data_IF_700727583109
#
_entry.id   IF_700727583109
#
_cell.length_a   1.000
_cell.length_b   1.000
_cell.length_c   1.000
_cell.angle_alpha   90.00
_cell.angle_beta   90.00
_cell.angle_gamma   90.00
#
_symmetry.space_group_name_H-M   'P 1'
#
loop_
_entity.id
_entity.type
_entity.pdbx_description
1 polymer ?
#
# COMPACT_ATOMS: atom_id res chain seq x y z
N UNK A 1 3.81 -32.53 31.03
CA UNK A 1 4.82 -32.17 30.00
C UNK A 1 3.87 -32.26 28.64
N UNK A 2 4.08 -31.03 28.15
CA UNK A 2 2.79 -30.01 27.56
C UNK A 2 3.55 -29.92 26.28
N UNK A 3 2.85 -30.79 25.36
CA UNK A 3 3.44 -30.59 23.88
C UNK A 3 2.85 -29.33 22.85
N UNK A 4 3.51 -27.80 22.50
CA UNK A 4 2.69 -27.01 22.20
C UNK A 4 3.19 -27.24 20.89
N UNK A 5 2.08 -27.27 20.31
CA UNK A 5 2.48 -27.21 18.28
C UNK A 5 2.89 -26.04 18.14
N UNK A 6 3.86 -26.61 16.94
CA UNK A 6 4.23 -25.48 16.15
C UNK A 6 3.86 -25.23 14.73
N UNK A 7 3.04 -24.86 14.63
CA UNK A 7 2.23 -25.08 13.23
C UNK A 7 2.93 -23.66 12.67
N UNK A 8 4.04 -24.22 11.64
CA UNK A 8 4.79 -23.08 10.71
C UNK A 8 3.89 -22.48 9.90
N UNK A 9 4.16 -21.23 10.07
CA UNK A 9 3.13 -20.27 9.11
C UNK A 9 3.69 -20.20 7.86
N UNK A 10 3.40 -21.07 6.77
CA UNK A 10 3.53 -21.40 5.58
C UNK A 10 2.61 -20.73 4.67
N UNK A 11 1.75 -20.21 4.21
CA UNK A 11 1.08 -19.70 3.30
C UNK A 11 0.41 -18.38 3.41
N UNK A 12 1.29 -17.40 3.01
CA UNK A 12 1.08 -15.91 2.44
C UNK A 12 2.47 -15.05 1.59
N UNK A 13 2.05 -15.32 0.56
CA UNK A 13 2.81 -15.21 -0.74
C UNK A 13 2.63 -15.88 -1.84
N UNK A 14 1.02 -15.96 -2.34
CA UNK A 14 1.29 -15.83 -3.74
C UNK A 14 -0.67 -15.22 -3.82
N UNK A 15 -0.49 -13.90 -3.96
CA UNK A 15 -1.96 -13.31 -4.95
C UNK A 15 -1.30 -11.81 -5.40
N UNK A 16 -0.15 -11.67 -6.24
CA UNK A 16 0.01 -10.47 -6.88
C UNK A 16 -0.65 -11.33 -7.85
N UNK A 17 -2.28 -10.73 -7.94
CA UNK A 17 -2.52 -10.58 -8.98
C UNK A 17 -2.50 -10.15 -10.24
N UNK A 18 -2.12 -10.86 -10.87
CA UNK A 18 -2.38 -10.00 -12.42
C UNK A 18 -3.22 -9.27 -12.83
N UNK A 19 -3.52 -8.17 -12.71
CA UNK A 19 -3.93 -7.26 -14.09
C UNK A 19 -3.62 -7.42 -14.84
N UNK A 20 -4.35 -8.06 -15.89
CA UNK A 20 -4.42 -8.59 -17.19
C UNK A 20 -5.43 -6.68 -17.70
N UNK A 21 -4.62 -5.92 -17.37
CA UNK A 21 -5.33 -4.92 -17.98
C UNK A 21 -5.67 -5.43 -19.53
N UNK A 22 -7.20 -5.54 -19.86
CA UNK A 22 -7.36 -5.36 -21.36
C UNK A 22 -6.89 -4.61 -22.47
N UNK A 23 -5.11 -4.64 -23.06
CA UNK A 23 -4.91 -3.83 -23.85
C UNK A 23 -5.60 -3.35 -25.28
N UNK A 24 -6.81 -2.87 -24.81
CA UNK A 24 -7.73 -1.82 -25.40
C UNK A 24 -6.47 -0.99 -26.36
N UNK A 25 -6.54 -1.69 -27.86
CA UNK A 25 -5.84 -1.18 -29.26
C UNK A 25 -6.28 0.23 -29.38
N UNK A 26 -6.22 1.63 -29.04
CA UNK A 26 -6.37 2.62 -28.99
C UNK A 26 -5.96 3.16 -30.60
N UNK A 27 -6.60 3.12 -31.48
CA UNK A 27 -6.69 3.63 -32.48
C UNK A 27 -5.70 4.69 -32.48
N UNK A 28 -4.13 5.37 -32.91
CA UNK A 28 -3.61 6.37 -32.79
C UNK A 28 -4.40 7.38 -33.93
N UNK A 29 -4.86 8.44 -33.04
CA UNK A 29 -5.23 9.58 -34.17
C UNK A 29 -4.63 9.95 -34.71
N UNK A 30 -4.04 10.47 -36.22
CA UNK A 30 -3.18 10.63 -37.00
C UNK A 30 -2.69 12.26 -36.98
N UNK A 31 -2.42 12.33 -35.38
CA UNK A 31 -1.87 13.52 -34.67
C UNK A 31 -0.42 13.61 -35.06
N UNK A 32 0.14 14.21 -35.50
CA UNK A 32 1.85 14.56 -35.22
C UNK A 32 1.87 15.51 -33.88
N UNK A 33 1.35 15.49 -33.22
CA UNK A 33 1.52 15.70 -31.32
C UNK A 33 1.95 14.41 -30.83
N UNK A 34 3.04 14.54 -29.91
CA UNK A 34 3.66 13.61 -29.46
C UNK A 34 2.51 13.41 -27.83
N UNK A 35 2.35 11.89 -28.03
CA UNK A 35 0.80 11.72 -26.92
C UNK A 35 1.38 12.05 -25.25
N UNK A 36 0.70 12.27 -24.69
CA UNK A 36 1.03 12.69 -22.78
C UNK A 36 1.84 11.54 -22.33
N UNK A 37 1.17 10.73 -22.34
CA UNK A 37 2.09 9.30 -21.68
C UNK A 37 3.58 9.26 -22.21
N UNK A 38 4.05 9.36 -23.79
CA UNK A 38 5.29 9.81 -24.53
C UNK A 38 6.01 10.86 -23.73
N UNK A 39 5.45 11.91 -23.48
CA UNK A 39 5.94 13.32 -22.77
C UNK A 39 6.12 13.43 -21.62
N UNK A 40 5.19 12.69 -20.89
CA UNK A 40 5.30 11.94 -19.47
C UNK A 40 6.62 11.42 -19.00
N UNK A 41 7.25 10.29 -19.99
CA UNK A 41 8.37 9.65 -20.28
C UNK A 41 9.36 9.68 -19.89
N UNK A 42 9.74 11.11 -20.46
CA UNK A 42 10.84 11.78 -20.46
C UNK A 42 11.70 11.71 -21.38
N UNK A 43 13.19 11.96 -21.82
CA UNK A 43 13.77 12.38 -22.88
C UNK A 43 14.05 11.28 -23.49
N UNK A 44 14.31 9.85 -23.04
CA UNK A 44 14.70 8.86 -23.67
C UNK A 44 12.97 8.15 -24.82
N UNK A 45 11.79 8.42 -24.79
CA UNK A 45 10.80 8.72 -25.05
C UNK A 45 10.27 9.53 -26.17
N UNK A 46 10.74 10.30 -25.62
CA UNK A 46 10.42 11.69 -26.89
C UNK A 46 11.42 11.05 -27.54
N UNK A 47 12.55 11.07 -27.53
CA UNK A 47 13.88 10.56 -28.88
C UNK A 47 13.55 9.17 -29.65
N UNK A 48 13.00 8.22 -28.60
CA UNK A 48 12.50 7.23 -29.64
C UNK A 48 11.05 7.56 -30.17
N UNK A 49 10.20 8.48 -29.85
CA UNK A 49 8.83 8.65 -31.21
C UNK A 49 9.21 9.36 -31.97
N UNK A 50 10.32 11.20 -31.92
CA UNK A 50 10.68 11.21 -33.21
C UNK A 50 11.33 10.34 -34.29
N UNK A 51 12.51 9.57 -33.34
CA UNK A 51 13.19 8.80 -34.34
C UNK A 51 11.97 7.82 -34.89
N UNK A 52 11.19 7.37 -34.86
CA UNK A 52 10.23 6.38 -35.49
C UNK A 52 9.35 7.31 -35.84
N UNK A 53 9.15 8.72 -36.03
CA UNK A 53 8.57 9.64 -36.87
C UNK A 53 9.32 10.55 -38.19
N UNK A 54 11.01 10.43 -38.08
CA UNK A 54 11.61 10.30 -39.06
C UNK A 54 12.23 9.18 -39.67
N UNK A 55 11.67 7.82 -39.32
CA UNK A 55 11.99 6.56 -39.97
C UNK A 55 12.92 5.93 -39.53
N UNK A 56 13.04 5.43 -38.31
CA UNK A 56 13.80 4.70 -37.77
C UNK A 56 13.42 4.16 -36.38
N UNK A 57 13.20 2.65 -36.47
CA UNK A 57 12.50 2.03 -35.20
C UNK A 57 13.86 1.85 -34.43
N UNK A 58 14.20 2.06 -33.33
CA UNK A 58 15.18 2.03 -32.42
C UNK A 58 14.85 0.63 -31.40
N UNK A 59 14.82 -0.50 -31.58
CA UNK A 59 15.08 -1.78 -30.43
C UNK A 59 15.50 -1.24 -29.20
N UNK A 60 16.65 -0.86 -29.49
CA UNK A 60 17.47 -0.77 -28.15
C UNK A 60 18.30 1.01 -27.78
N UNK A 61 17.84 1.47 -26.50
CA UNK A 61 18.49 2.68 -26.47
C UNK A 61 20.16 2.56 -25.64
N UNK A 62 20.35 3.72 -26.24
CA UNK A 62 21.62 3.80 -25.72
C UNK A 62 21.84 3.47 -23.70
N UNK A 63 22.78 3.00 -23.08
CA UNK A 63 22.83 3.18 -22.03
C UNK A 63 22.90 4.82 -21.00
N UNK A 64 23.01 5.74 -21.63
CA UNK A 64 22.83 6.57 -21.06
C UNK A 64 21.07 7.37 -20.50
N UNK A 65 20.90 6.53 -21.26
CA UNK A 65 19.28 6.87 -20.96
C UNK A 65 18.84 5.42 -19.44
N UNK A 66 19.64 4.87 -18.67
CA UNK A 66 19.39 4.25 -17.68
C UNK A 66 18.76 3.50 -17.97
N UNK A 67 17.93 2.82 -16.47
CA UNK A 67 17.13 1.84 -16.70
C UNK A 67 15.78 1.82 -17.83
N UNK A 68 15.44 3.23 -18.14
CA UNK A 68 14.12 2.74 -19.31
C UNK A 68 14.46 2.21 -20.58
N UNK A 69 16.09 2.38 -20.65
CA UNK A 69 16.77 1.64 -22.00
C UNK A 69 17.00 0.06 -21.59
N UNK A 70 16.76 -0.21 -20.34
CA UNK A 70 16.72 -1.53 -20.15
C UNK A 70 14.98 -2.54 -20.12
N UNK A 71 14.37 -1.39 -19.36
CA UNK A 71 12.86 -1.55 -19.37
C UNK A 71 12.30 -1.81 -21.07
N UNK A 72 12.59 -1.09 -21.65
CA UNK A 72 12.48 -0.34 -23.31
C UNK A 72 12.73 -1.64 -23.52
N UNK A 73 13.88 -2.62 -23.87
CA UNK A 73 14.03 -4.16 -24.42
C UNK A 73 13.23 -5.27 -23.97
N UNK A 74 13.32 -5.15 -22.43
CA UNK A 74 12.44 -5.88 -21.88
C UNK A 74 11.22 -5.90 -22.10
N UNK A 75 10.65 -4.77 -22.56
CA UNK A 75 9.20 -4.57 -23.20
C UNK A 75 9.25 -5.56 -24.19
N UNK A 76 9.84 -4.55 -25.04
CA UNK A 76 9.84 -5.34 -26.63
C UNK A 76 9.87 -7.09 -26.76
N UNK A 77 11.18 -7.33 -25.99
CA UNK A 77 11.16 -8.67 -26.03
C UNK A 77 10.09 -9.83 -25.45
N UNK A 78 9.21 -9.34 -24.24
CA UNK A 78 8.08 -9.80 -24.36
C UNK A 78 6.77 -9.58 -24.86
N UNK A 79 6.38 -8.39 -24.90
CA UNK A 79 5.23 -7.97 -25.33
C UNK A 79 5.40 -7.70 -26.71
N UNK A 80 6.59 -7.37 -27.29
CA UNK A 80 6.65 -6.93 -28.79
C UNK A 80 5.98 -7.58 -30.24
N UNK A 81 6.36 -8.51 -29.89
CA UNK A 81 6.03 -10.18 -31.17
C UNK A 81 4.75 -9.96 -31.34
N UNK A 82 3.60 -9.99 -30.33
CA UNK A 82 2.39 -9.67 -30.16
C UNK A 82 1.88 -8.41 -30.52
N UNK A 83 2.30 -7.56 -30.49
CA UNK A 83 1.52 -6.31 -30.73
C UNK A 83 1.89 -6.01 -32.27
N UNK A 84 2.79 -6.47 -32.74
CA UNK A 84 3.40 -6.38 -34.32
C UNK A 84 2.25 -7.37 -35.09
N UNK A 85 2.37 -8.57 -34.32
CA UNK A 85 1.28 -9.58 -35.50
C UNK A 85 0.23 -8.98 -34.95
N UNK A 86 -0.61 -8.45 -34.35
CA UNK A 86 -1.64 -7.96 -34.14
C UNK A 86 -2.23 -6.79 -35.07
N UNK A 87 -1.10 -5.84 -34.69
CA UNK A 87 -1.24 -5.00 -36.01
C UNK A 87 -0.96 -5.19 -37.67
N UNK A 88 -0.17 -5.78 -37.88
CA UNK A 88 0.05 -6.74 -39.32
C UNK A 88 -1.29 -7.64 -39.67
N UNK A 89 -2.28 -8.53 -39.08
CA UNK A 89 -2.95 -9.16 -38.76
C UNK A 89 -4.16 -8.60 -39.47
N UNK A 90 -4.29 -7.10 -38.83
CA UNK A 90 -5.31 -5.77 -38.85
C UNK A 90 -5.26 -5.36 -40.13
N UNK A 91 -4.32 -5.37 -40.45
CA UNK A 91 -3.55 -3.98 -41.42
C UNK A 91 -3.85 -5.00 -42.70
N UNK A 92 -3.22 -6.17 -43.00
CA UNK A 92 -3.26 -7.03 -43.79
C UNK A 92 -4.01 -8.73 -43.80
N UNK A 93 -5.25 -8.68 -43.78
CA UNK A 93 -5.98 -9.43 -43.59
C UNK A 93 -5.53 -10.78 -44.36
N UNK A 94 -5.56 -9.93 -45.92
CA UNK A 94 -5.35 -11.02 -47.26
C UNK A 94 -3.76 -11.93 -46.97
N UNK A 95 -3.07 -12.00 -46.04
CA UNK A 95 -2.24 -13.20 -45.78
C UNK A 95 -0.46 -12.88 -45.47
N UNK A 96 0.01 -13.82 -45.35
CA UNK A 96 1.46 -13.64 -44.15
C UNK A 96 2.53 -13.34 -45.34
N UNK A 97 2.16 -13.53 -46.78
CA UNK A 97 3.01 -13.02 -47.98
C UNK A 97 3.17 -11.33 -47.54
N UNK A 98 2.16 -11.05 -47.84
CA UNK A 98 1.96 -9.59 -47.52
C UNK A 98 2.62 -8.56 -46.24
N UNK A 99 2.57 -9.56 -45.13
CA UNK A 99 2.93 -9.40 -43.88
C UNK A 99 4.47 -9.77 -44.02
N UNK A 100 5.03 -9.99 -44.39
CA UNK A 100 6.81 -10.73 -44.70
C UNK A 100 7.22 -9.79 -45.74
N UNK A 101 6.69 -9.31 -46.77
CA UNK A 101 6.97 -8.04 -47.70
C UNK A 101 7.18 -6.94 -46.83
N UNK A 102 6.19 -6.50 -46.02
CA UNK A 102 5.99 -5.38 -45.41
C UNK A 102 6.70 -5.20 -44.13
N UNK A 103 7.07 -6.13 -44.12
CA UNK A 103 8.59 -5.80 -43.30
C UNK A 103 8.56 -6.19 -41.52
N UNK A 104 7.01 -6.94 -41.50
CA UNK A 104 6.48 -7.70 -39.96
C UNK A 104 7.57 -8.45 -39.07
N UNK A 105 8.42 -9.44 -40.09
CA UNK A 105 9.53 -9.86 -39.29
C UNK A 105 10.44 -9.58 -38.97
N UNK A 106 11.57 -8.32 -39.86
CA UNK A 106 11.84 -7.67 -39.45
C UNK A 106 11.76 -6.43 -38.01
N UNK A 107 10.83 -5.92 -38.00
CA UNK A 107 9.94 -6.12 -36.69
C UNK A 107 10.36 -7.03 -35.37
N UNK A 108 10.01 -8.20 -35.61
CA UNK A 108 10.17 -8.95 -34.80
C UNK A 108 11.26 -9.77 -34.45
N UNK A 109 12.12 -9.82 -35.39
CA UNK A 109 13.37 -10.21 -35.05
C UNK A 109 14.30 -9.23 -34.30
N UNK A 110 14.00 -7.81 -34.56
CA UNK A 110 14.25 -6.44 -33.67
C UNK A 110 13.95 -7.06 -32.28
N UNK A 111 12.54 -7.41 -31.96
CA UNK A 111 11.78 -7.19 -30.91
C UNK A 111 12.69 -8.64 -30.13
N UNK A 112 12.48 -9.42 -30.64
CA UNK A 112 13.41 -10.76 -30.28
C UNK A 112 14.78 -10.56 -29.91
N UNK A 113 15.65 -9.98 -30.43
CA UNK A 113 17.10 -9.50 -30.14
C UNK A 113 17.00 -10.56 -31.21
N UNK A 114 16.50 -11.41 -32.40
CA UNK A 114 17.27 -12.14 -32.99
C UNK A 114 18.27 -11.69 -34.48
N UNK A 115 17.89 -10.16 -34.03
CA UNK A 115 18.30 -8.97 -35.19
C UNK A 115 19.38 -8.24 -34.91
N UNK A 116 20.08 -7.42 -34.64
CA UNK A 116 20.79 -6.05 -34.00
C UNK A 116 20.45 -4.61 -35.03
N UNK A 117 20.79 -4.05 -34.43
CA UNK A 117 20.87 -2.40 -34.66
C UNK A 117 19.38 -1.33 -35.33
N UNK A 118 19.07 -0.66 -35.56
CA UNK A 118 17.93 -0.01 -36.33
C UNK A 118 16.89 0.06 -37.21
N UNK A 119 15.95 -0.65 -37.24
CA UNK A 119 15.23 -0.18 -38.32
C UNK A 119 15.09 0.90 -39.29
N UNK A 120 16.22 1.22 -40.22
CA UNK A 120 15.09 2.01 -41.21
C UNK A 120 14.23 1.99 -42.44
N UNK A 121 13.33 2.99 -42.28
CA UNK A 121 12.36 3.07 -43.49
C UNK A 121 12.03 4.09 -43.88
N UNK A 122 11.46 4.61 -45.06
CA UNK A 122 11.11 5.34 -45.77
C UNK A 122 9.15 5.36 -44.96
N UNK A 123 9.25 6.70 -44.80
CA UNK A 123 7.73 7.10 -44.05
C UNK A 123 6.73 7.30 -44.94
N UNK A 124 7.34 7.72 -45.88
CA UNK A 124 6.03 8.06 -47.45
C UNK A 124 5.82 6.98 -47.99
N UNK A 125 6.77 5.85 -48.12
CA UNK A 125 6.95 4.58 -48.47
C UNK A 125 5.85 3.70 -48.14
N UNK A 126 6.46 3.56 -46.92
CA UNK A 126 5.99 2.48 -45.77
C UNK A 126 5.36 3.31 -44.55
N UNK A 127 4.43 3.84 -44.78
CA UNK A 127 3.82 4.75 -43.57
C UNK A 127 2.89 3.56 -42.29
N UNK A 128 2.44 2.23 -42.45
CA UNK A 128 2.43 1.49 -41.72
C UNK A 128 3.45 1.08 -41.20
N UNK A 129 4.97 1.01 -41.38
CA UNK A 129 5.84 0.92 -40.18
C UNK A 129 6.38 1.92 -38.93
N UNK A 130 5.99 3.13 -40.07
CA UNK A 130 6.07 3.96 -39.04
C UNK A 130 4.82 3.62 -37.76
N UNK A 131 3.17 3.63 -38.14
CA UNK A 131 2.31 3.32 -37.17
C UNK A 131 2.47 2.04 -36.18
N UNK A 132 3.55 0.86 -36.93
CA UNK A 132 3.93 0.01 -35.83
C UNK A 132 4.63 0.34 -34.79
N UNK A 133 6.02 1.23 -35.01
CA UNK A 133 6.91 1.97 -34.52
C UNK A 133 6.62 2.71 -33.54
N UNK A 134 5.88 3.69 -33.65
CA UNK A 134 4.76 4.62 -32.94
C UNK A 134 3.77 3.74 -31.88
N UNK A 135 3.07 2.66 -32.24
CA UNK A 135 2.43 1.55 -31.72
C UNK A 135 2.98 1.17 -30.83
N UNK A 136 4.24 1.11 -30.77
CA UNK A 136 5.25 0.14 -29.86
C UNK A 136 5.57 1.39 -28.57
N UNK A 137 6.12 2.15 -28.77
CA UNK A 137 6.91 2.94 -28.07
C UNK A 137 5.32 3.98 -27.13
N UNK A 138 4.31 4.13 -27.54
CA UNK A 138 2.92 4.42 -27.08
C UNK A 138 2.73 3.49 -26.28
N UNK A 139 2.29 2.15 -26.70
CA UNK A 139 1.84 1.08 -25.62
C UNK A 139 3.23 1.22 -24.25
N UNK A 140 4.71 1.33 -24.38
CA UNK A 140 5.49 1.39 -23.85
C UNK A 140 5.10 2.52 -23.18
N UNK A 141 4.92 3.77 -22.84
CA UNK A 141 4.47 4.96 -22.58
C UNK A 141 3.98 4.31 -21.67
N UNK A 142 2.73 4.59 -22.00
CA UNK A 142 1.15 3.83 -21.40
C UNK A 142 1.39 3.01 -20.08
N UNK A 143 1.95 2.03 -20.70
CA UNK A 143 2.37 0.90 -19.74
C UNK A 143 3.49 1.12 -18.07
N UNK A 144 4.34 2.76 -18.41
CA UNK A 144 5.36 2.81 -16.98
C UNK A 144 4.29 3.75 -16.78
N UNK A 145 3.62 4.61 -17.57
CA UNK A 145 2.11 5.41 -16.71
C UNK A 145 1.89 4.54 -15.83
N UNK A 146 0.99 3.95 -15.99
CA UNK A 146 0.16 2.57 -15.25
C UNK A 146 1.12 2.62 -14.04
N UNK A 147 2.12 1.89 -14.11
CA UNK A 147 3.19 1.39 -13.20
C UNK A 147 3.35 2.63 -12.09
N UNK A 148 3.55 3.48 -12.90
CA UNK A 148 4.06 4.46 -11.81
C UNK A 148 2.64 5.59 -11.15
N UNK A 149 1.54 4.95 -11.84
CA UNK A 149 0.23 5.29 -11.40
C UNK A 149 0.34 4.29 -9.98
N UNK A 150 0.09 3.20 -10.23
CA UNK A 150 -0.25 1.62 -9.28
C UNK A 150 0.78 1.94 -8.11
N UNK A 151 1.81 2.18 -8.63
CA UNK A 151 2.77 2.62 -7.19
C UNK A 151 2.60 3.69 -6.41
N UNK A 152 2.47 4.34 -6.89
CA UNK A 152 1.72 5.87 -5.94
C UNK A 152 0.34 5.41 -5.45
N UNK A 153 -0.22 5.16 -5.89
CA UNK A 153 -2.13 4.84 -5.42
C UNK A 153 -1.44 3.63 -4.06
N UNK A 154 -0.45 2.72 -4.23
CA UNK A 154 -0.13 1.36 -3.37
C UNK A 154 0.76 2.47 -2.04
N UNK A 155 1.46 3.09 -2.39
CA UNK A 155 2.41 3.99 -1.44
C UNK A 155 0.96 4.86 -0.48
N UNK A 156 -0.02 5.87 -1.05
CA UNK A 156 -0.83 6.34 -0.89
C UNK A 156 -1.62 5.34 0.46
N UNK A 157 -2.00 4.63 -0.16
CA UNK A 157 -2.77 2.97 1.13
C UNK A 157 -1.70 2.72 2.09
N UNK A 158 -0.39 2.47 1.83
CA UNK A 158 -0.12 2.19 2.95
C UNK A 158 0.46 3.54 4.21
N UNK A 159 0.25 5.13 3.53
CA UNK A 159 0.36 6.04 4.77
C UNK A 159 -1.12 5.56 5.22
N UNK A 160 -1.78 5.63 4.69
CA UNK A 160 -3.21 5.85 5.03
C UNK A 160 -3.14 4.62 6.27
N UNK A 161 -2.94 3.70 5.52
CA UNK A 161 -3.00 2.45 7.24
C UNK A 161 -2.35 3.01 8.17
N UNK A 162 -1.17 3.35 7.94
CA UNK A 162 -0.01 3.87 8.77
C UNK A 162 -0.81 4.11 9.81
N UNK A 163 -1.02 5.53 8.89
CA UNK A 163 -2.29 6.85 10.13
C UNK A 163 -3.67 6.27 10.92
N UNK A 164 -3.96 5.38 10.06
CA UNK A 164 -4.93 4.80 11.31
C UNK A 164 -4.26 4.14 12.06
N UNK A 165 -3.52 3.78 11.93
CA UNK A 165 -3.24 2.51 13.30
C UNK A 165 -2.58 3.40 13.97
N UNK A 166 -1.80 4.51 14.15
CA UNK A 166 -1.36 5.28 14.89
C UNK A 166 -2.70 6.52 15.72
N UNK A 167 -3.67 6.42 14.63
CA UNK A 167 -4.64 7.11 15.61
C UNK A 167 -5.73 5.97 16.56
N UNK A 168 -5.84 4.75 15.92
CA UNK A 168 -6.10 3.78 16.98
C UNK A 168 -5.09 3.49 18.07
N UNK A 169 -3.94 3.22 18.00
CA UNK A 169 -3.22 3.16 19.04
C UNK A 169 -3.49 4.18 19.81
N UNK A 170 -3.62 6.23 19.43
CA UNK A 170 -3.74 7.24 20.55
C UNK A 170 -4.90 6.73 20.67
N UNK A 171 -6.29 6.48 20.51
CA UNK A 171 -7.78 6.36 20.98
C UNK A 171 -6.98 5.00 22.09
N UNK A 172 -6.21 3.94 22.06
CA UNK A 172 -6.34 3.18 22.64
C UNK A 172 -5.61 3.55 23.94
N UNK A 173 -4.52 4.32 23.86
CA UNK A 173 -3.84 5.03 25.05
C UNK A 173 -4.50 5.57 26.08
N UNK A 174 -5.54 6.83 25.40
CA UNK A 174 -6.60 7.86 25.91
C UNK A 174 -7.43 6.61 26.93
N UNK A 175 -7.91 5.75 26.13
CA UNK A 175 -8.89 5.11 26.58
C UNK A 175 -8.06 4.76 27.91
N UNK A 176 -7.42 3.96 28.14
CA UNK A 176 -6.29 3.15 29.04
C UNK A 176 -5.85 4.18 29.86
N UNK A 177 -5.79 5.19 29.93
CA UNK A 177 -5.43 6.33 30.69
C UNK A 177 -6.88 7.01 31.19
N UNK A 178 -7.42 6.84 30.46
CA UNK A 178 -8.97 7.23 31.25
C UNK A 178 -9.22 6.30 32.36
N UNK A 179 -9.34 4.68 32.10
CA UNK A 179 -9.34 3.66 33.04
C UNK A 179 -8.70 3.76 34.20
N UNK A 180 -7.32 4.25 33.63
CA UNK A 180 -6.37 4.34 34.93
C UNK A 180 -7.02 5.42 36.17
N UNK A 181 -6.84 6.41 35.56
CA UNK A 181 -7.20 7.56 36.20
C UNK A 181 -9.00 7.40 37.12
N UNK A 182 -9.71 6.72 36.71
CA UNK A 182 -10.96 6.27 37.29
C UNK A 182 -11.03 5.28 38.04
N UNK A 183 -9.82 4.12 38.20
CA UNK A 183 -9.66 3.27 39.36
C UNK A 183 -8.82 4.24 39.77
N UNK A 184 -8.12 4.88 40.20
CA UNK A 184 -7.34 6.00 41.00
C UNK A 184 -7.89 6.32 41.94
N UNK A 185 -9.78 7.19 41.15
CA UNK A 185 -10.35 7.68 41.94
C UNK A 185 -11.09 6.87 42.86
N UNK A 186 -11.47 5.51 42.69
CA UNK A 186 -12.22 4.53 43.70
C UNK A 186 -11.70 3.83 44.22
N UNK A 187 -9.88 4.05 44.25
CA UNK A 187 -9.21 3.36 45.56
C UNK A 187 -9.15 4.56 46.18
N UNK A 188 -9.21 6.18 45.75
CA UNK A 188 -8.94 6.87 46.90
C UNK A 188 -10.67 6.90 47.57
N UNK A 189 -11.62 7.09 47.40
CA UNK A 189 -12.58 7.03 47.71
C UNK A 189 -12.87 5.64 48.85
N UNK A 190 -12.61 4.23 48.41
CA UNK A 190 -12.75 3.48 49.31
C UNK A 190 -11.83 3.64 50.29
N UNK A 191 -10.28 4.26 50.22
CA UNK A 191 -9.87 4.18 51.09
C UNK A 191 -10.60 5.89 52.20
N UNK A 192 -11.20 6.87 51.61
CA UNK A 192 -11.99 7.54 52.62
C UNK A 192 -12.90 7.00 53.09
N UNK A 193 -13.37 5.94 52.64
CA UNK A 193 -14.77 4.96 53.02
C UNK A 193 -14.34 4.43 54.53
N UNK A 194 -13.13 3.66 53.94
CA UNK A 194 -12.53 3.09 55.37
C UNK A 194 -12.22 3.57 56.22
N UNK A 195 -11.40 4.72 56.33
CA UNK A 195 -10.60 5.60 57.37
C UNK A 195 -12.14 6.12 57.97
N UNK A 196 -13.25 6.96 57.72
CA UNK A 196 -14.65 6.90 58.01
C UNK A 196 -15.48 5.97 59.15
N UNK A 197 -15.04 4.94 58.36
CA UNK A 197 -15.64 3.16 59.21
C UNK A 197 -14.73 3.30 60.87
N UNK A 198 -13.29 3.40 60.54
CA UNK A 198 -12.53 3.08 61.59
C UNK A 198 -12.76 4.38 62.59
N UNK A 199 -13.16 5.12 62.20
CA UNK A 199 -13.27 6.66 62.83
C UNK A 199 -14.43 6.50 63.73
N UNK A 200 -15.78 5.93 62.95
CA UNK A 200 -16.93 5.03 63.71
C UNK A 200 -17.01 4.52 64.55
N UNK A 201 -16.32 3.34 64.45
CA UNK A 201 -15.88 2.34 65.53
C UNK A 201 -14.91 2.69 66.40
N UNK A 202 -14.31 3.83 66.27
CA UNK A 202 -13.60 4.63 67.73
C UNK A 202 -14.27 5.33 68.82
N UNK A 203 -14.89 5.81 67.63
CA UNK A 203 -16.41 6.48 68.75
C UNK A 203 -16.72 6.04 69.81
N UNK A 204 -17.28 4.49 68.68
CA UNK A 204 -18.19 3.16 69.68
C UNK A 204 -17.84 3.22 70.76
N UNK A 205 -15.96 2.51 70.64
CA UNK A 205 -15.43 2.04 71.62
C UNK A 205 -15.34 3.14 72.59
N UNK A 206 -15.22 4.41 72.13
CA UNK A 206 -14.74 5.71 73.59
C UNK A 206 -16.24 5.72 74.22
N UNK A 207 -17.55 5.38 73.71
CA UNK A 207 -18.79 5.45 74.38
C UNK A 207 -19.28 4.23 75.11
N UNK A 208 -18.42 3.44 74.70
CA UNK A 208 -18.57 2.18 75.82
C UNK A 208 -17.67 2.35 76.73
N UNK A 209 -16.37 2.62 76.51
CA UNK A 209 -15.77 2.85 78.09
C UNK A 209 -16.38 4.29 79.02
N UNK A 210 -16.68 5.33 78.39
CA UNK A 210 -17.29 6.10 79.39
C UNK A 210 -18.83 5.69 79.84
N UNK A 211 -19.19 4.62 79.20
CA UNK A 211 -20.76 3.99 79.79
C UNK A 211 -20.50 2.75 81.15
N UNK A 212 -18.69 2.35 80.60
CA UNK A 212 -18.51 1.59 81.74
C UNK A 212 -17.61 2.27 82.81
N UNK A 213 -16.90 3.40 82.51
CA UNK A 213 -17.07 4.04 84.08
C UNK A 213 -18.02 5.06 84.52
N UNK A 214 -19.32 5.05 83.98
CA UNK A 214 -20.41 5.70 84.89
C UNK A 214 -21.24 4.97 85.31
N UNK A 215 -20.92 3.52 84.83
CA UNK A 215 -21.67 2.66 85.71
C UNK A 215 -20.49 2.01 87.01
N UNK A 216 -19.61 2.04 86.87
CA UNK A 216 -18.70 2.07 88.19
C UNK A 216 -18.74 3.27 88.81
N UNK A 217 -19.02 4.36 88.78
CA UNK A 217 -19.02 5.90 89.38
C UNK A 217 -20.64 5.64 89.86
N UNK A 218 -21.69 4.95 89.63
CA UNK A 218 -22.84 4.40 89.80
C UNK A 218 -23.14 3.22 90.77
N UNK A 219 -21.97 2.38 90.59
CA UNK A 219 -22.36 1.51 91.73
C UNK A 219 -21.34 2.19 93.13
N UNK A 220 -20.33 3.02 93.44
CA UNK A 220 -19.71 3.25 94.31
C UNK A 220 -20.88 3.89 95.10
N UNK A 221 -22.15 3.98 94.92
CA UNK A 221 -23.02 4.51 95.66
C UNK A 221 -23.68 3.58 96.60
N UNK A 222 -23.35 2.11 96.10
CA UNK A 222 -24.31 1.65 96.72
C UNK A 222 -23.67 0.55 97.96
N UNK A 223 -22.59 0.57 98.48
CA UNK A 223 -21.87 0.54 99.38
C UNK A 223 -22.08 1.20 100.78
N UNK A 224 -23.12 1.86 100.56
CA UNK A 224 -23.13 2.92 102.31
C UNK A 224 -24.27 1.39 102.81
N UNK A 225 -23.61 0.61 103.65
CA UNK A 225 -24.38 -0.43 104.28
C UNK A 225 -25.25 -0.20 105.25
N UNK A 226 -25.57 -1.45 105.54
CA UNK A 226 -27.05 -1.08 106.66
C UNK A 226 -26.44 -0.30 108.42
N UNK A 227 -26.98 0.68 108.44
CA UNK A 227 -26.57 1.22 109.71
C UNK A 227 -27.78 0.49 110.48
N UNK A 228 -27.07 -0.22 111.48
CA UNK A 228 -27.52 -0.75 113.00
C UNK A 228 -27.80 0.57 113.91
N UNK A 229 -28.61 0.66 114.51
CA UNK A 229 -29.09 1.53 115.32
C UNK A 229 -30.15 2.24 115.85
#
# INVERSE_FOLDING_TARGET
MILLKTASIGAVLQLVGHVIAPVTLTVIPESTAIPDSVQEGGVALIDLWHSAQEGFFRPSLPETYGPIALEWSNFLQEKGEGIIREYYWRAFPDGTWKNKHNGMFKFINLAQKTAYGNYRYDTKKYEFKKVVALLLIKTFADEQQALKRAWKVMQASEEMRAREEMQARGKMKATLASQASLRERLVKEAKKEEEAAKRKELARQAELLERKEWGKLLTLGMDAGPSNA
#
